data_IF_356069209091
#
_entry.id   IF_356069209091
#
_cell.length_a   1.000
_cell.length_b   1.000
_cell.length_c   1.000
_cell.angle_alpha   90.00
_cell.angle_beta   90.00
_cell.angle_gamma   90.00
#
_symmetry.space_group_name_H-M   'P 1'
#
loop_
_entity.id
_entity.type
_entity.pdbx_description
1 polymer ?
#
# COMPACT_ATOMS: atom_id res chain seq x y z
N UNK A 1 -10.24 -12.54 -21.72
CA UNK A 1 -8.96 -11.99 -21.43
C UNK A 1 -9.02 -10.37 -20.83
N UNK A 2 -9.87 -9.53 -20.95
CA UNK A 2 -9.94 -8.23 -20.44
C UNK A 2 -10.30 -8.14 -18.83
N UNK A 3 -10.69 -9.18 -18.58
CA UNK A 3 -11.06 -9.63 -17.17
C UNK A 3 -10.07 -10.09 -16.17
N UNK A 4 -9.11 -10.52 -16.90
CA UNK A 4 -7.57 -10.82 -16.32
C UNK A 4 -6.69 -10.19 -16.40
N UNK A 5 -6.93 -8.74 -17.47
CA UNK A 5 -6.22 -7.65 -17.64
C UNK A 5 -6.34 -6.97 -16.08
N UNK A 6 -7.86 -6.13 -16.38
CA UNK A 6 -8.15 -5.22 -14.80
C UNK A 6 -7.85 -6.12 -13.73
N UNK A 7 -7.74 -7.17 -13.21
CA UNK A 7 -7.51 -7.76 -12.21
C UNK A 7 -5.78 -8.10 -11.82
N UNK A 8 -5.39 -7.40 -13.08
CA UNK A 8 -3.72 -7.20 -12.89
C UNK A 8 -3.22 -6.01 -12.88
N UNK A 9 -3.99 -4.96 -12.95
CA UNK A 9 -3.94 -3.94 -12.89
C UNK A 9 -4.50 -3.28 -11.68
N UNK A 10 -5.37 -4.00 -10.97
CA UNK A 10 -6.01 -3.76 -9.82
C UNK A 10 -4.85 -4.34 -8.87
N UNK A 11 -4.21 -5.32 -8.86
CA UNK A 11 -3.28 -5.59 -7.95
C UNK A 11 -2.09 -5.04 -8.05
N UNK A 12 -1.89 -4.66 -8.88
CA UNK A 12 -0.65 -3.77 -9.35
C UNK A 12 -0.26 -2.36 -9.21
N UNK A 13 -1.93 -1.91 -9.27
CA UNK A 13 -1.87 -0.25 -9.00
C UNK A 13 -1.66 -0.31 -6.98
N UNK A 14 -2.52 -1.22 -6.50
CA UNK A 14 -2.62 -1.46 -5.23
C UNK A 14 -1.03 -2.10 -4.58
N UNK A 15 -0.26 -2.72 -5.18
CA UNK A 15 1.29 -3.30 -4.25
C UNK A 15 1.84 -1.70 -4.49
N UNK A 16 1.75 -0.81 -5.57
CA UNK A 16 3.09 0.03 -5.73
C UNK A 16 3.32 1.23 -4.37
N UNK A 17 1.89 1.32 -4.16
CA UNK A 17 2.07 2.68 -3.11
C UNK A 17 2.77 2.25 -1.35
N UNK A 18 2.35 0.39 -1.34
CA UNK A 18 3.37 -0.35 -0.41
C UNK A 18 4.71 -0.51 -0.61
N UNK A 19 4.84 -0.94 -1.82
CA UNK A 19 6.23 -0.84 -1.94
C UNK A 19 6.77 0.19 -1.43
N UNK A 20 6.37 1.55 -2.39
CA UNK A 20 7.26 2.75 -2.18
C UNK A 20 7.05 3.25 -0.53
N UNK A 21 6.10 2.53 0.59
CA UNK A 21 6.41 2.69 1.75
C UNK A 21 7.42 2.26 2.25
N UNK A 22 7.56 0.74 1.99
CA UNK A 22 8.56 -0.19 2.40
C UNK A 22 10.09 0.30 2.04
N UNK A 23 10.12 0.61 0.60
CA UNK A 23 11.35 1.30 0.33
C UNK A 23 11.87 2.85 1.12
N UNK A 24 10.82 3.52 1.15
CA UNK A 24 11.33 5.08 2.30
C UNK A 24 12.09 4.31 3.39
N UNK A 25 11.18 3.27 3.89
CA UNK A 25 11.77 2.90 5.81
C UNK A 25 13.09 2.07 5.57
N UNK A 26 13.08 1.57 4.49
CA UNK A 26 14.68 0.75 4.63
C UNK A 26 15.77 1.76 3.73
N UNK A 27 15.68 2.94 3.61
CA UNK A 27 16.27 3.76 3.09
C UNK A 27 17.05 4.35 4.89
N UNK A 28 15.47 5.10 5.56
CA UNK A 28 15.65 5.48 6.51
C UNK A 28 16.39 4.62 8.05
N UNK A 29 15.96 3.64 7.83
CA UNK A 29 16.27 2.68 9.61
C UNK A 29 17.32 1.64 8.89
N UNK A 30 17.74 1.35 7.59
CA UNK A 30 18.72 -0.29 6.75
C UNK A 30 18.22 -1.16 7.30
N UNK A 31 16.30 -1.22 7.81
CA UNK A 31 15.89 -2.29 8.54
C UNK A 31 14.50 -2.50 8.33
N UNK A 32 14.36 -2.97 8.31
CA UNK A 32 12.70 -3.92 7.96
C UNK A 32 12.04 -3.92 9.29
N UNK A 33 12.27 -4.42 10.16
CA UNK A 33 12.17 -4.88 11.71
C UNK A 33 10.93 -4.29 12.16
N UNK A 34 9.81 -4.96 11.76
CA UNK A 34 9.00 -3.64 12.75
C UNK A 34 8.79 -3.30 14.13
N UNK A 35 9.54 -4.24 14.49
CA UNK A 35 9.41 -4.22 15.92
C UNK A 35 10.96 -3.25 16.43
N UNK A 36 11.57 -2.32 15.48
CA UNK A 36 12.97 -1.03 15.60
C UNK A 36 11.99 -0.22 15.21
N UNK A 37 10.97 0.01 14.38
CA UNK A 37 10.06 1.26 13.78
C UNK A 37 9.86 2.00 15.33
N UNK A 38 10.60 3.05 16.02
CA UNK A 38 10.50 4.14 17.09
C UNK A 38 9.15 4.87 16.42
N UNK A 39 7.94 5.17 17.10
CA UNK A 39 7.08 6.09 16.92
C UNK A 39 7.56 7.88 16.20
N UNK A 40 9.04 7.75 17.09
CA UNK A 40 9.56 9.20 16.62
C UNK A 40 9.71 9.59 14.99
N UNK A 41 10.25 8.35 14.23
CA UNK A 41 10.37 8.18 12.65
C UNK A 41 9.08 8.82 12.15
N UNK A 42 7.99 8.68 12.39
CA UNK A 42 7.04 9.34 11.45
C UNK A 42 6.85 10.75 11.79
N UNK A 43 7.71 11.02 12.55
CA UNK A 43 7.31 12.77 13.25
C UNK A 43 8.11 13.65 12.07
N UNK A 44 9.06 13.35 11.15
CA UNK A 44 9.32 14.26 10.14
C UNK A 44 8.30 14.47 9.05
N UNK A 45 7.36 13.86 8.81
CA UNK A 45 5.95 13.72 7.03
C UNK A 45 5.03 13.18 7.96
N UNK A 46 4.12 13.14 9.03
CA UNK A 46 3.38 12.03 9.24
C UNK A 46 2.11 12.43 8.37
N UNK A 47 1.94 13.53 7.57
CA UNK A 47 0.98 13.11 7.02
C UNK A 47 1.22 12.16 5.37
N UNK A 48 2.25 12.54 5.22
CA UNK A 48 2.69 11.81 4.07
C UNK A 48 2.53 9.74 4.50
N UNK A 49 3.24 9.62 5.75
CA UNK A 49 3.16 8.25 6.40
C UNK A 49 1.60 7.33 6.90
N UNK A 50 0.74 8.74 6.74
CA UNK A 50 0.09 8.52 7.16
C UNK A 50 -1.30 7.64 5.61
N UNK A 51 -1.22 8.51 4.71
CA UNK A 51 -1.67 8.24 3.51
C UNK A 51 -1.05 6.77 2.81
N UNK A 52 0.10 6.49 3.03
CA UNK A 52 1.19 5.07 2.27
C UNK A 52 0.49 4.38 3.26
N UNK A 53 0.67 4.37 4.92
CA UNK A 53 -0.44 3.46 5.76
C UNK A 53 -2.08 3.26 5.43
N UNK A 54 -2.69 4.09 4.85
CA UNK A 54 -4.04 4.28 4.46
C UNK A 54 -4.39 3.79 3.35
N UNK A 55 -3.56 4.05 2.39
CA UNK A 55 -3.31 3.40 1.36
C UNK A 55 -3.76 1.75 1.11
N UNK A 56 -2.55 1.18 1.44
CA UNK A 56 -1.84 -0.44 2.07
C UNK A 56 -3.11 -0.55 2.21
N UNK A 57 -3.79 -0.53 3.33
CA UNK A 57 -5.26 -0.94 4.15
C UNK A 57 -6.08 -0.61 2.99
N UNK A 58 -6.33 0.27 1.93
CA UNK A 58 -7.54 0.56 1.35
C UNK A 58 -7.67 -0.49 -0.25
N UNK A 59 -6.60 -1.16 -0.26
CA UNK A 59 -6.40 -2.25 -0.92
C UNK A 59 -6.55 -3.74 -0.69
N UNK A 60 -6.80 -3.81 0.71
CA UNK A 60 -7.26 -5.40 0.96
C UNK A 60 -8.87 -5.09 1.73
N UNK A 61 -9.31 -4.36 1.98
CA UNK A 61 -10.83 -3.67 2.28
C UNK A 61 -11.72 -4.03 0.69
N UNK A 62 -12.69 -4.86 0.61
CA UNK A 62 -13.79 -4.56 -0.43
C UNK A 62 -14.18 -3.35 -0.65
N UNK A 63 -13.40 -2.22 -1.19
CA UNK A 63 -13.95 -1.51 -1.50
C UNK A 63 -14.88 -1.82 -2.36
N UNK A 64 -17.07 -1.04 -2.08
CA UNK A 64 -17.86 -1.83 -3.43
C UNK A 64 -17.50 -1.04 -4.57
N UNK A 65 -16.57 -0.35 -5.16
CA UNK A 65 -16.27 0.39 -6.73
C UNK A 65 -15.56 -0.95 -7.46
N UNK A 66 -14.83 -2.10 -6.82
CA UNK A 66 -14.19 -3.05 -7.18
C UNK A 66 -14.98 -4.02 -7.99
N UNK A 67 -15.80 -4.44 -7.23
CA UNK A 67 -17.05 -5.10 -7.81
C UNK A 67 -17.47 -5.23 -9.69
N UNK A 68 -16.59 -4.82 -10.28
CA UNK A 68 -16.93 -5.13 -11.92
C UNK A 68 -16.30 -6.40 -12.42
N UNK A 69 -15.14 -7.16 -11.47
CA UNK A 69 -14.42 -8.36 -11.79
C UNK A 69 -15.48 -9.38 -11.72
N UNK A 70 -16.31 -9.06 -10.73
CA UNK A 70 -18.13 -10.07 -11.09
C UNK A 70 -18.27 -10.16 -12.12
N UNK A 71 -17.96 -11.05 -13.12
CA UNK A 71 -18.90 -11.69 -14.16
C UNK A 71 -20.64 -11.61 -13.74
N UNK A 72 -20.99 -10.51 -14.87
CA UNK A 72 -22.45 -10.96 -14.60
C UNK A 72 -22.13 -12.71 -15.13
#
# INVERSE_FOLDING_TARGET
LQAGLYMMIYTITASLPLLMGIATISYQFNSLNMFSLHPTCFLTNPKVWWLILMTAFMVKMPMYGVHLWLPK
#
